data_IF_340227674489
#
_entry.id   IF_340227674489
#
_cell.length_a   1.000
_cell.length_b   1.000
_cell.length_c   1.000
_cell.angle_alpha   90.00
_cell.angle_beta   90.00
_cell.angle_gamma   90.00
#
_symmetry.space_group_name_H-M   'P 1'
#
loop_
_entity.id
_entity.type
_entity.pdbx_description
1 polymer ?
#
# COMPACT_ATOMS: atom_id res chain seq x y z
N UNK A 1 -35.63 -16.75 62.84
CA UNK A 1 -35.00 -17.35 61.93
C UNK A 1 -34.88 -17.57 60.94
N UNK A 2 -34.79 -17.35 59.35
CA UNK A 2 -33.34 -17.15 58.60
C UNK A 2 -33.59 -18.84 57.91
N UNK A 3 -34.59 -18.34 56.81
CA UNK A 3 -34.59 -19.24 55.34
C UNK A 3 -33.38 -18.89 55.06
N UNK A 4 -32.30 -19.31 54.04
CA UNK A 4 -31.37 -18.74 52.81
C UNK A 4 -30.09 -19.31 52.84
N UNK A 5 -29.50 -19.29 54.03
CA UNK A 5 -27.78 -19.36 54.50
C UNK A 5 -27.48 -20.97 53.56
N UNK A 6 -27.31 -21.59 52.95
CA UNK A 6 -27.74 -22.94 52.57
C UNK A 6 -27.27 -22.94 50.97
N UNK A 7 -26.11 -22.45 50.36
CA UNK A 7 -26.11 -23.10 48.78
C UNK A 7 -24.83 -22.48 48.31
N UNK A 8 -23.87 -21.87 48.73
CA UNK A 8 -22.49 -21.18 48.23
C UNK A 8 -21.85 -22.77 47.94
N UNK A 9 -22.08 -23.50 46.63
CA UNK A 9 -21.45 -24.55 46.19
C UNK A 9 -20.42 -24.46 45.93
N UNK A 10 -19.22 -25.13 46.04
CA UNK A 10 -17.57 -25.02 45.46
C UNK A 10 -17.63 -25.52 43.99
N UNK A 11 -18.98 -25.87 43.68
CA UNK A 11 -19.07 -25.65 41.66
C UNK A 11 -19.53 -24.47 41.19
N UNK A 12 -20.23 -23.92 42.19
CA UNK A 12 -21.12 -22.36 41.77
C UNK A 12 -19.73 -21.26 41.38
N UNK A 13 -18.73 -21.51 42.17
CA UNK A 13 -18.03 -20.60 42.81
C UNK A 13 -16.82 -21.26 41.41
N UNK A 14 -16.54 -22.20 41.45
CA UNK A 14 -15.47 -22.83 40.32
C UNK A 14 -16.54 -22.30 38.63
N UNK A 15 -17.55 -22.76 38.50
CA UNK A 15 -18.45 -22.32 37.17
C UNK A 15 -18.34 -20.39 37.56
N UNK A 16 -18.28 -19.78 38.26
CA UNK A 16 -18.28 -17.89 38.10
C UNK A 16 -16.76 -18.01 37.67
N UNK A 17 -15.63 -18.52 38.25
CA UNK A 17 -14.48 -18.72 37.62
C UNK A 17 -13.96 -18.77 36.19
N UNK A 18 -14.78 -20.15 35.80
CA UNK A 18 -14.32 -20.39 34.86
C UNK A 18 -15.05 -19.50 34.17
N UNK A 19 -16.55 -19.08 33.80
CA UNK A 19 -17.02 -17.48 33.09
C UNK A 19 -16.11 -16.80 33.33
N UNK A 20 -15.90 -16.30 34.24
CA UNK A 20 -14.88 -14.98 34.36
C UNK A 20 -13.18 -15.01 33.36
N UNK A 21 -12.59 -16.15 33.60
CA UNK A 21 -11.64 -16.66 32.97
C UNK A 21 -11.93 -16.50 31.76
N UNK A 22 -12.83 -17.17 31.09
CA UNK A 22 -12.94 -17.11 29.42
C UNK A 22 -13.25 -15.75 28.84
N UNK A 23 -14.30 -14.94 29.64
CA UNK A 23 -14.52 -13.81 29.54
C UNK A 23 -13.50 -13.01 29.60
N UNK A 24 -12.16 -13.12 30.67
CA UNK A 24 -10.99 -12.34 30.13
C UNK A 24 -10.29 -12.37 29.63
N UNK A 25 -10.56 -13.93 28.87
CA UNK A 25 -9.41 -14.10 27.76
C UNK A 25 -10.01 -13.20 26.65
N UNK A 26 -11.10 -13.72 26.04
CA UNK A 26 -11.63 -13.08 25.27
C UNK A 26 -11.58 -11.65 24.74
N UNK A 27 -11.76 -10.83 26.37
CA UNK A 27 -11.22 -9.88 26.14
C UNK A 27 -10.34 -9.09 25.50
N UNK A 28 -9.28 -9.67 26.44
CA UNK A 28 -7.83 -9.65 25.49
C UNK A 28 -7.41 -10.04 24.52
N UNK A 29 -8.28 -10.73 24.47
CA UNK A 29 -7.28 -11.45 22.68
C UNK A 29 -8.33 -10.49 21.49
N UNK A 30 -9.34 -10.00 22.46
CA UNK A 30 -10.00 -9.00 21.21
C UNK A 30 -9.50 -7.49 21.27
N UNK A 31 -8.55 -6.88 22.53
CA UNK A 31 -7.81 -5.47 22.19
C UNK A 31 -7.10 -6.07 21.54
N UNK A 32 -6.13 -6.90 21.68
CA UNK A 32 -4.73 -7.57 21.12
C UNK A 32 -5.22 -7.25 19.41
N UNK A 33 -6.35 -8.03 18.83
CA UNK A 33 -6.24 -8.09 17.42
C UNK A 33 -6.90 -6.94 16.79
N UNK A 34 -7.60 -5.79 17.91
CA UNK A 34 -7.69 -4.48 17.12
C UNK A 34 -6.88 -3.91 16.93
N UNK A 35 -5.93 -3.79 17.93
CA UNK A 35 -4.63 -3.26 17.69
C UNK A 35 -3.95 -3.39 16.57
N UNK A 36 -3.23 -4.66 16.43
CA UNK A 36 -2.52 -5.00 15.22
C UNK A 36 -3.32 -4.53 14.00
N UNK A 37 -4.96 -5.01 13.92
CA UNK A 37 -5.38 -4.55 12.82
C UNK A 37 -5.21 -2.85 12.93
N UNK A 38 -5.70 -2.10 13.14
CA UNK A 38 -5.70 -0.70 13.39
C UNK A 38 -3.65 -0.69 13.06
N UNK A 39 -2.83 -0.94 13.65
CA UNK A 39 -1.62 -0.51 12.60
C UNK A 39 -1.19 -0.97 11.18
N UNK A 40 -1.87 -1.93 11.05
CA UNK A 40 -1.68 -2.63 9.72
C UNK A 40 -3.01 -1.41 8.87
N UNK A 41 -3.64 -1.51 9.05
CA UNK A 41 -4.81 -0.42 8.61
C UNK A 41 -4.10 1.09 8.02
N UNK A 42 -3.35 1.81 9.35
CA UNK A 42 -3.16 2.83 9.01
C UNK A 42 -1.55 2.53 8.24
N UNK A 43 -1.11 1.36 8.41
CA UNK A 43 0.58 1.43 7.18
C UNK A 43 -0.12 1.62 6.25
N UNK A 44 -1.30 0.65 5.70
CA UNK A 44 -2.00 0.30 4.47
C UNK A 44 -2.35 2.25 3.91
N UNK A 45 -2.91 2.92 4.46
CA UNK A 45 -3.28 3.98 4.48
C UNK A 45 -2.49 4.83 3.90
N UNK A 46 -1.02 5.26 4.63
CA UNK A 46 0.04 5.69 4.48
C UNK A 46 0.99 5.55 3.34
N UNK A 47 0.75 4.06 2.77
CA UNK A 47 1.33 3.42 1.53
C UNK A 47 0.56 3.85 0.42
N UNK A 48 -1.09 4.08 0.69
CA UNK A 48 -1.68 3.96 -0.15
C UNK A 48 -1.38 5.76 -0.44
N UNK A 49 -1.27 6.64 0.17
CA UNK A 49 -1.34 8.20 -0.29
C UNK A 49 0.10 8.29 -0.81
N UNK A 50 1.16 7.40 -0.05
CA UNK A 50 2.11 7.25 -0.61
C UNK A 50 2.93 6.99 -2.10
N UNK A 51 1.86 6.33 -2.63
CA UNK A 51 2.01 5.61 -3.98
C UNK A 51 1.45 6.44 -5.01
N UNK A 52 0.06 7.04 -4.35
CA UNK A 52 -0.37 7.97 -5.40
C UNK A 52 0.63 9.38 -5.62
N UNK A 53 1.01 10.27 -4.38
CA UNK A 53 1.84 10.71 -4.49
C UNK A 53 3.26 10.33 -5.11
N UNK A 54 3.91 9.10 -5.02
CA UNK A 54 5.22 8.73 -5.88
C UNK A 54 4.51 8.58 -7.63
N UNK A 55 3.54 8.31 -8.05
CA UNK A 55 2.86 8.11 -9.06
C UNK A 55 2.91 9.72 -9.57
N UNK A 56 2.11 10.65 -9.22
CA UNK A 56 2.14 12.32 -9.20
C UNK A 56 3.55 12.59 -9.69
N UNK A 57 4.54 12.57 -8.87
CA UNK A 57 6.17 12.97 -8.92
C UNK A 57 6.82 12.72 -10.14
N UNK A 58 6.52 11.04 -10.50
CA UNK A 58 7.13 10.86 -11.81
C UNK A 58 6.04 11.46 -13.00
N UNK A 59 4.60 11.80 -12.69
CA UNK A 59 3.75 12.65 -14.05
C UNK A 59 4.63 13.70 -13.87
N UNK A 60 4.77 14.39 -12.70
CA UNK A 60 5.78 16.38 -13.17
C UNK A 60 7.36 15.71 -13.58
N UNK A 61 7.51 14.98 -13.36
CA UNK A 61 8.98 14.86 -14.08
C UNK A 61 9.04 14.81 -15.60
N UNK A 62 7.77 13.63 -15.78
CA UNK A 62 7.82 13.56 -17.37
C UNK A 62 7.18 14.73 -18.11
N UNK A 63 6.27 15.86 -16.98
CA UNK A 63 5.89 16.77 -17.56
C UNK A 63 7.43 17.88 -17.69
N UNK A 64 8.03 17.88 -17.24
CA UNK A 64 9.09 18.81 -16.91
C UNK A 64 10.27 18.27 -18.07
N UNK A 65 9.90 17.72 -18.83
CA UNK A 65 10.96 16.60 -19.90
C UNK A 65 11.75 15.57 -19.84
N UNK A 66 11.17 14.93 -18.65
CA UNK A 66 12.21 14.01 -17.90
C UNK A 66 11.88 12.44 -18.34
N UNK A 67 10.81 12.20 -19.79
CA UNK A 67 10.69 11.74 -20.73
C UNK A 67 11.45 10.56 -21.09
N UNK A 68 11.92 9.22 -21.07
CA UNK A 68 12.88 8.53 -21.35
C UNK A 68 12.47 7.22 -22.77
N UNK A 69 12.81 7.40 -23.70
CA UNK A 69 12.55 6.55 -24.57
C UNK A 69 13.10 4.97 -24.30
N UNK A 70 12.05 4.17 -24.41
CA UNK A 70 12.54 3.26 -23.73
C UNK A 70 13.35 2.84 -22.30
N UNK A 71 12.15 3.59 -21.34
CA UNK A 71 12.88 3.54 -20.45
C UNK A 71 13.06 2.32 -19.12
N UNK A 72 14.12 1.70 -18.57
CA UNK A 72 13.97 0.86 -17.40
C UNK A 72 13.30 1.56 -16.27
N UNK A 73 12.73 0.84 -15.57
CA UNK A 73 12.37 1.31 -13.98
C UNK A 73 13.13 2.20 -13.23
N UNK A 74 14.60 1.98 -13.33
CA UNK A 74 15.35 3.04 -12.48
C UNK A 74 15.26 3.98 -13.01
N UNK A 75 14.54 4.48 -14.49
CA UNK A 75 14.88 5.66 -14.90
C UNK A 75 14.01 6.37 -13.99
N UNK A 76 12.88 5.77 -13.25
CA UNK A 76 11.47 6.76 -12.92
C UNK A 76 11.59 6.10 -11.14
N UNK A 77 12.76 5.54 -10.64
CA UNK A 77 13.05 5.30 -9.22
C UNK A 77 12.65 6.04 -8.33
N UNK A 78 13.40 7.64 -8.73
CA UNK A 78 13.61 8.55 -7.91
C UNK A 78 12.97 10.21 -8.52
N UNK A 79 11.82 10.21 -8.33
CA UNK A 79 11.29 11.09 -9.26
C UNK A 79 12.00 12.44 -8.29
N UNK A 80 11.60 13.62 -8.94
CA UNK A 80 12.03 15.32 -7.90
C UNK A 80 11.04 15.36 -7.53
N UNK A 81 11.02 16.21 -6.23
CA UNK A 81 9.86 16.49 -4.85
C UNK A 81 9.34 15.18 -4.26
N UNK A 82 9.75 14.22 -4.76
CA UNK A 82 9.07 13.21 -3.70
C UNK A 82 10.10 12.66 -2.48
N UNK A 83 9.83 12.80 -1.91
CA UNK A 83 10.15 11.61 -0.31
C UNK A 83 9.03 10.92 0.00
N UNK A 84 10.03 9.92 -0.04
CA UNK A 84 9.43 8.39 0.51
C UNK A 84 9.15 8.53 2.51
N UNK A 85 7.80 8.44 2.78
CA UNK A 85 7.12 8.12 4.17
C UNK A 85 8.30 7.34 4.84
N UNK A 86 8.49 7.80 6.21
CA UNK A 86 9.38 7.44 6.85
C UNK A 86 8.99 5.49 7.26
N UNK A 87 10.25 4.76 7.16
CA UNK A 87 10.05 3.16 7.41
C UNK A 87 9.06 2.75 6.07
N UNK A 88 8.91 3.05 4.87
CA UNK A 88 8.61 2.42 3.62
C UNK A 88 9.75 2.83 2.72
N UNK A 89 9.55 1.91 1.77
CA UNK A 89 10.41 1.86 0.41
C UNK A 89 9.75 2.44 -0.59
N UNK A 90 9.71 2.93 -1.68
CA UNK A 90 9.44 3.27 -3.22
C UNK A 90 9.70 2.60 -3.84
N UNK A 91 9.32 1.80 -4.98
CA UNK A 91 9.63 1.06 -6.76
C UNK A 91 8.66 1.51 -7.30
N UNK A 92 9.77 1.55 -8.26
CA UNK A 92 9.35 1.30 -9.99
C UNK A 92 9.78 -0.56 -10.34
N UNK A 93 8.70 -1.22 -10.43
CA UNK A 93 8.81 -2.71 -10.43
C UNK A 93 8.75 -3.10 -12.04
N UNK A 94 8.20 -2.49 -12.84
CA UNK A 94 7.80 -2.80 -14.15
C UNK A 94 7.67 -1.53 -15.05
N UNK A 95 8.05 -1.28 -16.03
CA UNK A 95 7.62 -0.88 -17.43
C UNK A 95 6.91 -1.68 -18.77
N UNK A 96 6.08 -0.98 -18.90
CA UNK A 96 5.62 -2.05 -20.19
C UNK A 96 5.53 -0.68 -21.17
N UNK A 97 5.76 -1.14 -22.40
CA UNK A 97 6.13 0.32 -23.77
C UNK A 97 4.67 0.09 -24.56
N UNK A 98 4.11 1.10 -24.83
CA UNK A 98 2.87 0.87 -25.99
C UNK A 98 3.62 0.38 -27.20
N UNK A 99 2.96 -0.58 -27.61
CA UNK A 99 3.16 -1.21 -29.41
C UNK A 99 2.02 -0.29 -30.69
N UNK A 100 1.53 0.87 -30.14
CA UNK A 100 0.22 1.05 -30.83
C UNK A 100 -1.36 -0.19 -30.19
N UNK A 101 -1.14 -0.94 -30.33
CA UNK A 101 -2.20 -2.07 -30.14
C UNK A 101 -2.35 -2.51 -28.63
N UNK A 102 -1.11 -2.63 -28.04
CA UNK A 102 -0.88 -3.48 -26.79
C UNK A 102 0.66 -2.80 -25.78
N UNK A 103 0.05 -3.13 -24.57
CA UNK A 103 1.50 -3.64 -23.97
C UNK A 103 2.34 -4.60 -23.88
N UNK A 104 3.80 -4.15 -24.30
CA UNK A 104 4.68 -4.89 -24.51
C UNK A 104 5.78 -4.92 -23.18
N UNK A 105 6.05 -5.80 -22.62
CA UNK A 105 7.35 -5.93 -21.56
C UNK A 105 8.98 -5.33 -22.49
N UNK A 106 9.14 -5.93 -23.32
CA UNK A 106 9.91 -5.00 -24.38
C UNK A 106 9.86 -4.42 -25.22
N UNK A 107 10.82 -3.12 -25.50
CA UNK A 107 10.91 -2.00 -25.65
C UNK A 107 11.23 -2.28 -27.34
N UNK A 108 10.05 -1.75 -28.29
CA UNK A 108 10.39 -1.74 -29.60
C UNK A 108 10.98 -0.08 -29.97
N UNK A 109 10.02 0.07 -31.07
CA UNK A 109 9.89 1.76 -31.68
C UNK A 109 9.19 2.38 -30.13
N UNK A 110 9.38 3.71 -29.90
CA UNK A 110 9.03 4.31 -28.91
C UNK A 110 8.05 4.93 -28.97
N UNK A 111 6.63 4.70 -28.76
CA UNK A 111 5.43 5.48 -29.25
C UNK A 111 5.04 6.43 -28.49
N UNK A 112 6.02 6.82 -27.72
CA UNK A 112 5.79 8.07 -26.49
C UNK A 112 4.92 7.55 -25.50
N UNK A 113 4.30 6.23 -25.38
CA UNK A 113 3.78 6.24 -24.15
C UNK A 113 3.74 4.99 -23.31
N UNK A 114 4.54 4.71 -21.93
CA UNK A 114 5.07 3.72 -21.32
C UNK A 114 3.48 3.52 -19.77
N UNK A 115 3.69 2.68 -19.61
CA UNK A 115 2.73 1.72 -18.22
C UNK A 115 4.03 1.11 -17.34
N UNK A 116 3.93 1.95 -16.16
CA UNK A 116 4.78 1.41 -15.21
C UNK A 116 3.96 0.85 -14.38
N UNK A 117 4.37 0.04 -13.41
CA UNK A 117 3.68 -0.44 -12.25
C UNK A 117 4.48 0.17 -11.28
N UNK A 118 4.04 1.04 -10.48
CA UNK A 118 5.04 1.78 -9.08
C UNK A 118 4.56 0.86 -7.84
N UNK A 119 5.21 1.05 -6.86
CA UNK A 119 4.79 0.29 -5.26
C UNK A 119 5.16 1.42 -4.59
N UNK A 120 4.81 1.61 -3.28
CA UNK A 120 5.07 1.50 -2.02
C UNK A 120 5.06 0.71 -0.67
N UNK A 121 5.78 0.11 -0.09
CA UNK A 121 6.01 -0.99 0.84
C UNK A 121 6.10 -0.47 2.55
N UNK A 122 5.61 -0.97 3.48
CA UNK A 122 6.14 -0.57 4.48
C UNK A 122 7.19 -1.74 4.96
N UNK A 123 8.10 -1.33 5.47
CA UNK A 123 9.81 -1.56 5.87
C UNK A 123 9.73 -3.10 6.33
N UNK A 124 8.81 -3.44 6.81
CA UNK A 124 8.47 -4.45 7.88
C UNK A 124 7.69 -5.44 7.20
N UNK A 125 6.96 -5.00 5.71
CA UNK A 125 6.00 -6.15 4.81
C UNK A 125 4.74 -6.55 5.61
N UNK A 126 4.24 -5.13 6.54
CA UNK A 126 2.95 -5.65 7.00
C UNK A 126 2.24 -4.81 5.61
N UNK A 127 2.34 -3.66 4.89
CA UNK A 127 1.23 -3.22 3.85
C UNK A 127 2.64 -3.14 2.49
N UNK A 128 1.67 -2.95 1.59
CA UNK A 128 2.14 -3.18 0.05
C UNK A 128 1.02 -2.80 -0.53
N UNK A 129 1.35 -1.05 -1.35
CA UNK A 129 0.13 -0.88 -2.09
C UNK A 129 1.07 -0.42 -3.59
N UNK A 130 0.18 -0.44 -4.87
CA UNK A 130 0.47 -0.96 -6.01
C UNK A 130 -0.14 0.36 -6.65
N UNK A 131 0.25 0.58 -7.90
CA UNK A 131 -0.52 1.73 -9.13
C UNK A 131 0.01 1.39 -10.73
N UNK A 132 -0.62 1.98 -11.30
CA UNK A 132 -0.89 1.47 -13.12
C UNK A 132 -0.38 3.26 -12.99
N UNK A 133 0.56 3.30 -13.28
CA UNK A 133 0.96 4.78 -13.90
C UNK A 133 0.91 4.95 -15.25
N UNK A 134 0.36 5.54 -16.23
CA UNK A 134 0.93 5.60 -18.13
C UNK A 134 1.20 7.37 -18.00
N UNK A 135 2.50 6.78 -18.30
CA UNK A 135 3.56 8.44 -18.63
C UNK A 135 3.74 8.31 -20.52
N UNK A 136 3.17 9.76 -21.02
CA UNK A 136 3.47 9.96 -22.17
C UNK A 136 4.26 11.13 -22.10
N UNK A 137 5.05 10.90 -23.40
CA UNK A 137 5.97 11.74 -24.20
C UNK A 137 5.31 13.11 -24.54
N UNK A 138 5.66 14.31 -23.71
CA UNK A 138 5.67 15.50 -24.15
C UNK A 138 5.36 15.91 -25.76
N UNK A 139 4.57 16.08 -26.28
CA UNK A 139 4.58 16.64 -27.83
C UNK A 139 4.94 18.39 -27.79
N UNK A 140 5.67 18.70 -28.78
CA UNK A 140 5.82 20.23 -28.33
C UNK A 140 4.40 20.71 -29.16
N UNK A 141 4.30 22.15 -28.70
CA UNK A 141 2.98 22.88 -29.20
C UNK A 141 2.94 23.16 -29.96
N UNK A 142 1.76 22.43 -31.07
CA UNK A 142 1.86 22.40 -32.58
C UNK A 142 1.93 20.90 -33.34
N UNK A 143 2.37 20.28 -32.89
CA UNK A 143 3.14 19.07 -33.11
C UNK A 143 1.95 17.76 -33.18
N UNK A 144 1.93 17.35 -33.63
CA UNK A 144 1.30 15.87 -34.06
C UNK A 144 1.33 15.26 -33.03
N UNK A 145 0.26 14.40 -32.43
CA UNK A 145 -0.24 13.01 -30.71
C UNK A 145 1.61 12.61 -31.72
N UNK A 146 2.37 12.79 -30.51
CA UNK A 146 3.35 11.23 -30.28
C UNK A 146 3.22 11.44 -28.86
#
# INVERSE_FOLDING_TARGET
MRAGDRGESLLELLVAIAILGVAVAAIVGGIGASTLMSDVHRKQATAGAGVRDFGEAIENQVMAGGYVPCATPAKYAAPAGFTVPAGFTSTVTAVKYWTGSAWSATCGADTGLQQLTVQVASGDGRASERLEVVVRKRCGLGEAPC
#
